data_IF_618826701286
#
_entry.id   IF_618826701286
#
_cell.length_a   1.000
_cell.length_b   1.000
_cell.length_c   1.000
_cell.angle_alpha   90.00
_cell.angle_beta   90.00
_cell.angle_gamma   90.00
#
_symmetry.space_group_name_H-M   'P 1'
#
loop_
_entity.id
_entity.type
_entity.pdbx_description
1 polymer ?
#
# COMPACT_ATOMS: atom_id res chain seq x y z
N UNK A 1 -2.48 -2.39 7.60
CA UNK A 1 -3.54 -2.52 7.20
C UNK A 1 -3.04 -0.98 5.44
N UNK A 2 -2.75 0.28 5.43
CA UNK A 2 -2.12 0.93 4.97
C UNK A 2 -1.06 -0.09 4.03
N UNK A 3 -0.30 -0.07 4.85
CA UNK A 3 0.80 -0.32 4.18
C UNK A 3 0.82 -1.64 2.74
N UNK A 4 -0.57 -2.85 3.44
CA UNK A 4 -0.54 -3.78 2.21
C UNK A 4 -1.65 -3.03 1.25
N UNK A 5 -2.64 -2.13 1.41
CA UNK A 5 -2.86 -1.46 0.35
C UNK A 5 -2.28 -0.79 -0.76
N UNK A 6 -1.28 -0.04 0.27
CA UNK A 6 -0.15 1.14 -0.96
C UNK A 6 0.48 0.42 -1.70
N UNK A 7 1.34 -0.95 -1.47
CA UNK A 7 2.25 -1.77 -1.94
C UNK A 7 1.56 -2.81 -2.70
N UNK A 8 -0.05 -3.14 -2.32
CA UNK A 8 -0.91 -3.74 -3.58
C UNK A 8 -1.21 -2.35 -4.90
N UNK A 9 -1.39 -1.30 -4.59
CA UNK A 9 -1.77 -0.59 -5.46
C UNK A 9 -0.36 0.00 -6.22
N UNK A 10 1.11 -0.12 -5.30
CA UNK A 10 2.14 0.39 -6.46
C UNK A 10 2.60 -1.30 -6.95
N UNK A 11 2.01 -2.28 -6.98
CA UNK A 11 2.60 -3.74 -7.86
C UNK A 11 1.27 -3.92 -8.55
N UNK A 12 0.25 -3.47 -8.49
CA UNK A 12 -0.21 -3.46 -9.44
C UNK A 12 -0.57 -2.46 -10.67
N UNK A 13 -1.32 -1.30 -10.36
CA UNK A 13 -1.17 -0.13 -10.72
C UNK A 13 0.34 0.47 -10.93
N UNK A 14 1.11 0.54 -10.18
CA UNK A 14 2.65 1.92 -10.19
C UNK A 14 2.47 3.01 -9.81
N UNK A 15 2.62 3.59 -10.05
CA UNK A 15 2.39 5.41 -9.27
C UNK A 15 1.16 5.89 -9.23
N UNK A 16 0.86 6.72 -8.12
CA UNK A 16 -0.61 6.89 -7.75
C UNK A 16 -0.87 7.70 -9.49
N UNK A 17 -2.36 7.89 -9.63
CA UNK A 17 -2.81 7.98 -10.86
C UNK A 17 -4.12 8.76 -10.72
N UNK A 18 -4.48 9.11 -9.48
CA UNK A 18 -5.96 9.68 -9.25
C UNK A 18 -5.27 10.67 -8.10
N UNK A 19 -6.76 11.47 -8.32
CA UNK A 19 -6.59 12.82 -7.72
C UNK A 19 -6.49 12.68 -5.95
N UNK A 20 -6.02 12.94 -5.04
CA UNK A 20 -6.37 13.61 -3.41
C UNK A 20 -7.18 13.74 -3.03
N UNK A 21 -7.77 12.56 -2.58
CA UNK A 21 -9.14 12.77 -1.57
C UNK A 21 -9.21 14.17 -0.80
N UNK A 22 -10.93 14.38 -1.02
CA UNK A 22 -11.21 15.75 0.17
C UNK A 22 -10.45 15.42 1.72
N UNK A 23 -10.58 16.73 2.20
CA UNK A 23 -10.22 16.89 3.62
C UNK A 23 -11.19 16.01 4.67
N UNK A 24 -12.74 15.80 4.89
CA UNK A 24 -13.55 15.18 5.15
C UNK A 24 -13.32 13.41 4.89
N UNK A 25 -12.44 12.92 3.71
CA UNK A 25 -12.63 11.87 3.45
C UNK A 25 -10.88 11.05 4.30
N UNK A 26 -11.09 11.08 5.92
CA UNK A 26 -10.01 10.26 6.44
C UNK A 26 -9.44 9.22 5.99
N UNK A 27 -10.48 8.43 5.74
CA UNK A 27 -9.55 7.15 5.32
C UNK A 27 -9.56 7.02 3.50
N UNK A 28 -9.83 7.73 2.94
CA UNK A 28 -9.67 7.74 1.48
C UNK A 28 -8.08 8.59 1.45
N UNK A 29 -8.40 9.62 2.05
CA UNK A 29 -6.74 10.13 2.09
C UNK A 29 -5.73 9.63 3.27
N UNK A 30 -5.82 8.43 3.66
CA UNK A 30 -4.84 8.16 4.48
C UNK A 30 -4.13 6.78 3.80
N UNK A 31 -5.33 6.07 2.94
CA UNK A 31 -5.01 5.66 2.04
C UNK A 31 -4.21 5.83 0.69
N UNK A 32 -4.63 7.19 -0.09
CA UNK A 32 -4.08 7.47 -0.88
C UNK A 32 -2.59 8.19 -0.50
N UNK A 33 -2.10 8.59 0.31
CA UNK A 33 -1.22 9.43 0.64
C UNK A 33 -0.35 8.25 1.01
N UNK A 34 -0.64 7.34 2.02
CA UNK A 34 0.04 5.78 1.81
C UNK A 34 0.40 5.27 0.17
N UNK A 35 -0.37 4.99 -0.64
CA UNK A 35 0.05 4.69 -2.22
C UNK A 35 1.32 6.04 -2.46
N UNK A 36 1.00 7.38 -2.89
CA UNK A 36 1.71 8.11 -2.72
C UNK A 36 2.79 8.51 -2.50
N UNK A 37 3.37 8.06 -0.88
CA UNK A 37 4.22 7.70 -0.83
C UNK A 37 5.45 6.54 -1.19
N UNK A 38 4.93 5.77 -1.81
CA UNK A 38 5.70 4.86 -2.50
C UNK A 38 5.78 5.34 -4.05
N UNK A 39 5.76 6.47 -4.59
CA UNK A 39 5.64 6.55 -5.77
C UNK A 39 7.46 6.92 -6.31
N UNK A 40 7.76 6.07 -7.46
CA UNK A 40 8.47 5.97 -7.90
C UNK A 40 9.36 4.46 -7.55
N UNK A 41 8.55 3.75 -6.56
CA UNK A 41 8.99 2.14 -6.44
C UNK A 41 8.70 1.50 -7.55
N UNK A 42 9.18 0.45 -8.17
CA UNK A 42 9.04 -0.47 -9.38
C UNK A 42 8.04 -1.49 -8.47
N UNK A 43 7.48 -2.28 -9.69
CA UNK A 43 5.94 -2.80 -9.22
C UNK A 43 6.58 -4.13 -8.69
N UNK A 44 7.71 -4.44 -8.98
CA UNK A 44 8.78 -5.99 -8.65
C UNK A 44 9.02 -5.46 -7.20
N UNK A 45 9.20 -4.72 -6.67
CA UNK A 45 9.97 -4.14 -5.60
C UNK A 45 8.97 -4.10 -4.65
N UNK A 46 7.75 -3.23 -4.99
CA UNK A 46 6.49 -2.95 -4.24
C UNK A 46 5.63 -4.53 -4.16
N UNK A 47 6.06 -5.44 -5.21
CA UNK A 47 4.99 -7.02 -4.42
C UNK A 47 6.17 -7.78 -3.53
N UNK A 48 7.70 -7.85 -3.78
CA UNK A 48 8.29 -8.34 -2.35
C UNK A 48 7.93 -7.77 -1.12
N UNK A 49 8.09 -6.39 -1.02
CA UNK A 49 7.54 -5.34 0.16
C UNK A 49 5.73 -5.85 0.86
N UNK A 50 5.46 -6.31 0.00
CA UNK A 50 3.81 -6.77 -0.34
C UNK A 50 4.00 -8.26 0.57
N UNK A 51 4.36 -9.15 0.49
CA UNK A 51 4.27 -10.57 0.41
C UNK A 51 5.26 -10.50 1.89
N UNK A 52 6.06 -9.86 1.91
CA UNK A 52 7.47 -9.76 3.36
C UNK A 52 6.40 -8.84 4.83
N UNK A 53 4.93 -7.74 4.23
CA UNK A 53 4.45 -7.43 4.96
C UNK A 53 3.14 -8.48 5.37
N UNK A 54 2.62 -9.39 4.34
CA UNK A 54 1.83 -10.40 4.61
C UNK A 54 2.64 -11.08 5.78
N UNK A 55 4.05 -11.49 5.21
CA UNK A 55 4.37 -12.93 6.36
C UNK A 55 4.58 -12.42 7.65
N UNK A 56 5.04 -10.90 7.74
CA UNK A 56 5.38 -10.47 9.24
C UNK A 56 4.13 -10.26 10.04
N UNK A 57 3.14 -10.30 8.97
CA UNK A 57 1.51 -10.33 9.63
C UNK A 57 1.02 -11.50 10.10
N UNK A 58 1.12 -12.51 9.13
CA UNK A 58 0.81 -13.99 10.08
C UNK A 58 1.34 -14.16 10.78
N UNK A 59 2.46 -14.28 10.76
CA UNK A 59 3.24 -14.64 12.26
C UNK A 59 2.87 -13.68 13.68
N UNK A 60 2.53 -12.38 13.33
CA UNK A 60 2.28 -11.45 14.26
C UNK A 60 0.68 -12.07 15.10
N UNK A 61 -0.11 -12.31 13.90
CA UNK A 61 -1.70 -12.60 14.34
C UNK A 61 -2.23 -14.04 14.40
N UNK A 62 -0.90 -14.87 14.16
CA UNK A 62 -1.01 -16.24 14.34
C UNK A 62 -2.12 -16.69 13.54
N UNK A 63 -2.10 -16.78 12.07
CA UNK A 63 -2.55 -17.32 11.09
C UNK A 63 -2.04 -18.15 10.93
N UNK A 64 -1.93 -19.61 11.24
CA UNK A 64 -1.39 -20.76 10.75
C UNK A 64 -2.42 -21.39 10.27
#
# INVERSE_FOLDING_TARGET
>A
MLAIYSHYKQATVGDVNTDRPGMLDFKGKAKWDAWNSLKGMSKEDAMKAYIKKVEELKEKYGMQ
#
